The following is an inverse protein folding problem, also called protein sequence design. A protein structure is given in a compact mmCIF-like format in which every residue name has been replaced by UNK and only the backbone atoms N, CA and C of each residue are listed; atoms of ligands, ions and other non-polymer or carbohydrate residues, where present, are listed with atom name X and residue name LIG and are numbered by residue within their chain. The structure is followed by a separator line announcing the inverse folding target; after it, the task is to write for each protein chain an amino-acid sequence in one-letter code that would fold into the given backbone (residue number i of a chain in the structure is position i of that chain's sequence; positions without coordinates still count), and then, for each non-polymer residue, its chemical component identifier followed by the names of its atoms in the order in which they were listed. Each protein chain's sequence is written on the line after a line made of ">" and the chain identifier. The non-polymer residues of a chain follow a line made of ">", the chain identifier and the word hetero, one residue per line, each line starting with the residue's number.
data_IF_917067519653
#
_entry.id   IF_917067519653
#
_cell.length_a   1.000
_cell.length_b   1.000
_cell.length_c   1.000
_cell.angle_alpha   90.00
_cell.angle_beta   90.00
_cell.angle_gamma   90.00
#
_symmetry.space_group_name_H-M   'P 1'
#
loop_
_entity.id
_entity.type
_entity.pdbx_description
1 polymer ?
#
# COMPACT_ATOMS: atom_id res chain seq x y z
N UNK A 1 -21.01 -12.18 -21.98
CA UNK A 1 -20.45 -11.74 -21.18
C UNK A 1 -19.87 -10.17 -21.30
N UNK A 2 -20.14 -9.10 -20.71
CA UNK A 2 -19.12 -7.47 -21.35
C UNK A 2 -17.98 -7.92 -20.36
N UNK A 3 -17.54 -7.36 -21.01
CA UNK A 3 -15.65 -7.58 -21.33
C UNK A 3 -14.72 -6.89 -19.81
N UNK A 4 -16.20 -6.41 -18.49
CA UNK A 4 -15.29 -5.25 -17.93
C UNK A 4 -15.94 -5.54 -16.11
N UNK A 5 -16.19 -6.70 -16.23
CA UNK A 5 -16.20 -7.47 -14.52
C UNK A 5 -14.61 -7.30 -14.19
N UNK A 6 -13.90 -6.44 -13.91
CA UNK A 6 -12.50 -6.55 -13.04
C UNK A 6 -12.47 -7.49 -12.05
N UNK A 7 -12.61 -8.46 -11.59
CA UNK A 7 -12.25 -8.94 -10.98
C UNK A 7 -11.32 -8.71 -9.67
N UNK A 8 -10.86 -8.29 -8.71
CA UNK A 8 -10.06 -7.76 -8.12
C UNK A 8 -9.59 -9.00 -7.22
N UNK A 9 -9.06 -9.18 -7.72
CA UNK A 9 -8.13 -11.00 -6.82
C UNK A 9 -7.48 -10.12 -5.54
N UNK A 10 -7.82 -11.08 -4.40
CA UNK A 10 -6.58 -10.88 -3.62
C UNK A 10 -5.09 -10.15 -3.98
N UNK A 11 -4.37 -10.77 -5.07
CA UNK A 11 -3.21 -10.77 -5.38
C UNK A 11 -3.13 -9.61 -6.15
N UNK A 12 -4.32 -9.11 -6.86
CA UNK A 12 -3.86 -7.84 -7.57
C UNK A 12 -4.10 -6.75 -6.64
N UNK A 13 -5.15 -6.35 -5.94
CA UNK A 13 -5.86 -5.68 -4.89
C UNK A 13 -4.02 -5.25 -4.16
N UNK A 14 -3.04 -6.63 -3.49
CA UNK A 14 -2.01 -6.78 -2.67
C UNK A 14 -0.93 -6.06 -3.64
N UNK A 15 -0.93 -6.50 -4.87
CA UNK A 15 0.38 -5.94 -5.59
C UNK A 15 0.33 -4.53 -6.06
N UNK A 16 -0.84 -3.91 -5.82
CA UNK A 16 -1.22 -2.69 -6.32
C UNK A 16 -0.86 -1.76 -5.05
N UNK A 17 -1.28 -2.47 -3.91
CA UNK A 17 -1.10 -1.97 -2.39
C UNK A 17 0.19 -1.63 -2.17
N UNK A 18 0.94 -2.86 -2.54
CA UNK A 18 3.06 -2.74 -2.34
C UNK A 18 3.39 -1.41 -3.48
N UNK A 19 2.59 -1.24 -4.69
CA UNK A 19 3.33 -0.32 -5.82
C UNK A 19 3.09 1.20 -5.53
N UNK A 20 2.13 1.02 -4.80
CA UNK A 20 1.50 2.53 -3.74
C UNK A 20 2.16 2.93 -2.71
N UNK A 21 2.46 2.22 -1.91
CA UNK A 21 4.09 2.48 -0.81
C UNK A 21 5.01 2.34 -1.33
N UNK A 22 5.42 1.46 -2.25
CA UNK A 22 6.89 1.63 -2.46
C UNK A 22 7.39 3.30 -3.56
N UNK A 23 6.16 3.74 -4.33
CA UNK A 23 5.78 5.18 -4.86
C UNK A 23 6.14 6.02 -3.79
N UNK A 24 5.65 6.06 -2.75
CA UNK A 24 5.49 6.84 -1.42
C UNK A 24 6.99 7.29 -1.03
N UNK A 25 7.62 5.73 -0.25
CA UNK A 25 8.52 5.32 0.35
C UNK A 25 9.53 6.78 -0.88
N UNK A 26 9.73 6.42 -2.39
CA UNK A 26 10.73 7.05 -3.11
C UNK A 26 10.25 8.45 -3.05
N UNK A 27 8.62 8.56 -3.45
CA UNK A 27 8.57 10.70 -2.98
C UNK A 27 8.91 10.96 -1.37
N UNK A 28 8.91 10.47 -0.97
CA UNK A 28 9.52 10.80 0.69
C UNK A 28 10.76 10.88 0.39
N UNK A 29 11.89 9.49 -0.46
CA UNK A 29 13.67 9.82 0.18
C UNK A 29 13.92 10.95 -0.94
N UNK A 30 13.20 11.68 -2.08
CA UNK A 30 13.21 12.65 -2.95
C UNK A 30 13.58 13.95 -2.30
N UNK A 31 12.36 14.12 -1.03
CA UNK A 31 11.87 15.33 -0.50
C UNK A 31 11.53 14.72 0.99
N UNK A 32 12.69 15.27 2.11
CA UNK A 32 12.10 15.25 3.12
C UNK A 32 10.81 15.75 4.44
N UNK A 33 10.34 16.81 2.88
CA UNK A 33 9.10 17.47 3.29
C UNK A 33 7.61 16.89 3.13
N UNK A 34 7.90 16.07 1.80
CA UNK A 34 6.72 15.45 1.66
C UNK A 34 6.58 13.75 2.41
N UNK A 35 7.76 13.82 3.14
CA UNK A 35 7.78 12.53 4.18
C UNK A 35 6.18 12.29 4.83
N UNK A 36 5.66 13.29 5.50
CA UNK A 36 4.46 12.97 6.54
C UNK A 36 3.41 13.19 5.55
N UNK A 37 3.08 13.26 4.28
CA UNK A 37 2.21 13.21 3.58
C UNK A 37 2.46 11.75 2.80
N UNK A 38 3.63 11.41 2.66
CA UNK A 38 3.68 10.22 2.05
C UNK A 38 3.31 8.78 2.96
N UNK A 39 3.59 9.05 4.17
CA UNK A 39 3.20 8.03 4.87
C UNK A 39 1.54 8.36 5.31
N UNK A 40 1.10 9.10 5.58
CA UNK A 40 -0.52 9.21 5.96
C UNK A 40 -1.32 9.02 4.49
N UNK A 41 -0.42 9.22 3.38
CA UNK A 41 -1.08 8.08 2.28
C UNK A 41 -0.95 6.83 1.96
N UNK A 42 0.57 6.12 2.51
CA UNK A 42 0.64 4.76 2.67
C UNK A 42 0.20 4.10 3.52
N UNK A 43 -0.53 4.77 4.70
CA UNK A 43 -1.23 4.52 5.85
C UNK A 43 -2.81 4.09 5.20
N UNK A 44 -3.20 5.59 4.45
CA UNK A 44 -4.81 5.05 3.62
C UNK A 44 -4.93 4.02 2.58
N UNK A 45 -3.46 3.45 2.40
CA UNK A 45 -3.47 2.64 1.08
C UNK A 45 -3.61 1.22 1.46
N UNK A 46 -2.96 1.32 2.89
CA UNK A 46 -2.78 -0.20 3.44
C UNK A 46 -4.93 -0.26 4.25
N UNK A 47 -5.23 0.44 4.88
CA UNK A 47 -5.92 0.54 5.34
C UNK A 47 -7.44 -0.12 4.28
N UNK A 48 -7.26 0.42 3.04
CA UNK A 48 -7.97 0.06 2.11
C UNK A 48 -7.88 -1.15 1.76
N UNK A 49 -6.73 -1.77 1.82
CA UNK A 49 -6.20 -2.92 1.11
C UNK A 49 -6.75 -4.00 2.71
N UNK A 50 -6.54 -3.40 3.78
CA UNK A 50 -7.58 -4.34 4.85
C UNK A 50 -9.08 -4.19 5.00
N UNK A 51 -9.52 -3.07 4.39
CA UNK A 51 -10.88 -3.62 4.05
C UNK A 51 -11.21 -4.61 2.94
N UNK A 52 -10.69 -4.52 1.89
CA UNK A 52 -10.70 -4.85 0.19
C UNK A 52 -10.57 -6.69 0.59
N UNK A 53 -9.40 -7.22 1.49
CA UNK A 53 -9.40 -8.28 1.65
C UNK A 53 -9.63 -8.95 2.57
N UNK A 54 -10.55 -8.19 3.75
CA UNK A 54 -10.83 -9.03 4.39
C UNK A 54 -10.17 -9.31 5.58
N UNK A 55 -8.88 -8.79 5.53
CA UNK A 55 -8.08 -9.06 6.82
C UNK A 55 -7.77 -10.52 7.30
N UNK A 56 -7.33 -11.28 5.97
CA UNK A 56 -6.50 -12.62 6.54
C UNK A 56 -4.93 -12.57 7.11
N UNK A 57 -5.00 -13.04 8.48
CA UNK A 57 -3.46 -13.36 8.70
C UNK A 57 -2.60 -13.86 7.91
N UNK A 58 -2.07 -12.62 6.64
CA UNK A 58 -1.18 -13.32 6.12
C UNK A 58 0.08 -12.58 5.83
N UNK A 59 1.36 -13.49 5.99
CA UNK A 59 2.36 -12.20 6.13
C UNK A 59 2.69 -11.08 4.97
N UNK A 60 1.66 -10.96 3.79
CA UNK A 60 1.17 -9.80 3.42
C UNK A 60 0.98 -8.51 3.94
N UNK A 61 0.48 -8.72 5.08
CA UNK A 61 -0.04 -7.26 6.40
C UNK A 61 1.37 -7.18 6.58
N UNK A 62 2.33 -7.81 7.31
CA UNK A 62 3.37 -7.53 8.02
C UNK A 62 4.25 -6.61 7.08
N UNK A 63 4.12 -7.64 5.95
CA UNK A 63 5.15 -6.76 4.78
C UNK A 63 4.82 -5.28 4.29
N UNK A 64 3.42 -5.03 3.91
CA UNK A 64 2.86 -3.78 3.82
C UNK A 64 3.03 -2.46 4.81
N UNK A 65 2.64 -3.35 6.15
CA UNK A 65 3.42 -2.33 7.36
C UNK A 65 4.85 -2.09 6.88
N UNK A 66 5.26 -3.18 7.22
CA UNK A 66 6.85 -2.80 7.01
C UNK A 66 7.43 -2.07 5.88
N UNK A 67 6.66 -1.70 4.81
CA UNK A 67 7.12 -0.83 3.78
C UNK A 67 6.25 0.53 4.23
N UNK A 68 5.25 0.82 4.95
CA UNK A 68 4.41 1.80 5.20
C UNK A 68 5.39 2.31 6.36
N UNK A 69 6.12 1.36 7.44
CA UNK A 69 6.92 2.19 8.38
C UNK A 69 8.27 2.80 7.77
N UNK A 70 9.06 2.11 6.56
CA UNK A 70 10.02 2.59 6.18
C UNK A 70 9.89 3.88 5.87
N UNK A 71 9.09 4.37 5.20
CA UNK A 71 8.92 5.63 4.62
C UNK A 71 9.28 6.99 6.06
N UNK A 72 9.07 6.39 7.00
CA UNK A 72 10.05 6.98 8.18
C UNK A 72 11.00 7.17 8.63
N UNK A 73 11.91 6.45 8.00
CA UNK A 73 12.94 5.87 8.21
C UNK A 73 14.03 7.35 7.71
N UNK A 74 14.96 7.66 8.36
CA UNK A 74 16.01 8.81 8.39
C UNK A 74 15.99 9.22 6.85
#
# INVERSE_FOLDING_TARGET
>A
MRSDDVVFTYETVTNETERLIAGYAASARESPAKKAACYAAACGAFELWLGLTKNQNNPDSARLVHLTTEILKP
#
